data_IF_117142895769
#
_entry.id   IF_117142895769
#
_cell.length_a   1.000
_cell.length_b   1.000
_cell.length_c   1.000
_cell.angle_alpha   90.00
_cell.angle_beta   90.00
_cell.angle_gamma   90.00
#
_symmetry.space_group_name_H-M   'P 1'
#
loop_
_entity.id
_entity.type
_entity.pdbx_description
1 polymer ?
#
# COMPACT_ATOMS: atom_id res chain seq x y z
N UNK A 1 4.36 -9.78 25.23
CA UNK A 1 4.61 -9.58 24.12
C UNK A 1 6.02 -9.87 23.70
N UNK A 2 6.77 -10.70 22.99
CA UNK A 2 8.48 -10.72 22.64
C UNK A 2 8.50 -9.71 22.36
N UNK A 3 9.90 -9.17 22.72
CA UNK A 3 11.05 -8.50 22.16
C UNK A 3 10.98 -7.83 20.96
N UNK A 4 11.12 -8.56 19.94
CA UNK A 4 10.64 -8.31 18.43
C UNK A 4 9.39 -7.89 17.92
N UNK A 5 8.19 -8.52 18.93
CA UNK A 5 7.43 -7.72 18.32
C UNK A 5 6.57 -6.57 18.54
N UNK A 6 7.31 -6.13 19.70
CA UNK A 6 7.72 -4.31 20.03
C UNK A 6 8.43 -3.50 18.83
N UNK A 7 9.31 -4.12 18.78
CA UNK A 7 10.21 -3.50 18.13
C UNK A 7 9.85 -2.92 16.94
N UNK A 8 9.10 -4.15 16.13
CA UNK A 8 8.37 -4.17 14.92
C UNK A 8 7.29 -3.12 15.14
N UNK A 9 6.57 -3.16 16.11
CA UNK A 9 5.52 -2.30 16.29
C UNK A 9 5.71 -0.99 16.44
N UNK A 10 6.35 -0.35 16.87
CA UNK A 10 7.24 1.21 17.03
C UNK A 10 8.05 1.55 16.05
N UNK A 11 8.78 0.50 15.31
CA UNK A 11 9.63 1.00 14.00
C UNK A 11 8.75 1.23 13.17
N UNK A 12 7.12 0.73 12.77
CA UNK A 12 6.43 0.83 11.99
C UNK A 12 5.42 2.04 12.14
N UNK A 13 4.84 2.25 13.66
CA UNK A 13 4.31 3.47 13.96
C UNK A 13 5.28 4.34 13.70
N UNK A 14 6.58 4.60 13.71
CA UNK A 14 7.34 5.68 13.60
C UNK A 14 7.69 6.16 12.19
N UNK A 15 7.72 5.12 11.16
CA UNK A 15 7.66 5.22 9.87
C UNK A 15 6.59 5.66 9.11
N UNK A 16 5.43 5.42 9.50
CA UNK A 16 3.80 5.68 9.21
C UNK A 16 3.69 7.13 9.72
N UNK A 17 4.13 7.42 10.75
CA UNK A 17 4.20 8.88 11.55
C UNK A 17 4.59 10.02 10.76
N UNK A 18 5.79 9.31 9.71
CA UNK A 18 6.52 10.30 8.99
C UNK A 18 6.24 10.36 7.43
N UNK A 19 5.24 8.80 7.41
CA UNK A 19 5.19 8.81 5.66
C UNK A 19 3.51 9.39 4.79
N UNK A 20 2.73 9.14 6.47
CA UNK A 20 1.47 9.09 5.74
C UNK A 20 1.27 10.54 5.27
N UNK A 21 1.39 11.53 6.66
CA UNK A 21 1.21 13.00 6.13
C UNK A 21 1.63 14.06 5.05
N UNK A 22 2.80 13.47 4.46
CA UNK A 22 3.47 13.80 3.86
C UNK A 22 2.87 13.36 2.73
N UNK A 23 2.98 11.88 2.14
CA UNK A 23 2.33 11.46 1.38
C UNK A 23 0.55 11.49 0.80
N UNK A 24 -0.12 11.88 1.80
CA UNK A 24 -1.10 12.67 2.03
C UNK A 24 -1.37 14.05 1.01
N UNK A 25 -0.53 14.67 1.51
CA UNK A 25 -0.35 16.06 1.45
C UNK A 25 0.31 16.00 -0.64
N UNK A 26 0.92 14.89 -0.73
CA UNK A 26 1.02 15.14 -2.28
C UNK A 26 -0.04 14.42 -3.07
N UNK A 27 -1.11 13.92 -2.69
CA UNK A 27 -2.25 13.83 -3.13
C UNK A 27 -3.31 14.88 -3.20
N UNK A 28 -3.35 15.80 -2.18
CA UNK A 28 -3.90 16.92 -2.16
C UNK A 28 -3.37 18.11 -3.06
N UNK A 29 -1.67 18.20 -3.32
CA UNK A 29 -1.17 19.13 -4.58
C UNK A 29 -1.45 18.30 -6.03
N UNK A 30 -1.77 17.29 -5.96
CA UNK A 30 -2.32 16.70 -7.64
C UNK A 30 -3.98 17.07 -7.52
N UNK A 31 -4.78 17.49 -6.03
CA UNK A 31 -6.21 17.55 -6.76
C UNK A 31 -5.95 19.27 -6.93
N UNK A 32 -5.48 19.88 -6.04
CA UNK A 32 -5.18 21.47 -5.92
C UNK A 32 -4.83 21.93 -7.81
N UNK A 33 -3.81 20.73 -8.37
CA UNK A 33 -3.40 20.73 -9.66
C UNK A 33 -4.75 20.79 -10.52
N UNK A 34 -5.45 19.67 -10.44
CA UNK A 34 -6.82 19.79 -10.82
C UNK A 34 -7.83 21.29 -10.97
N UNK A 35 -7.74 21.24 -9.50
CA UNK A 35 -8.77 22.77 -9.51
C UNK A 35 -8.13 23.62 -10.37
N UNK A 36 -6.85 24.53 -10.05
CA UNK A 36 -5.83 25.05 -11.24
C UNK A 36 -6.61 24.71 -12.90
N UNK A 37 -6.22 23.51 -13.05
CA UNK A 37 -6.58 23.05 -14.51
C UNK A 37 -8.15 23.29 -15.25
N UNK A 38 -9.03 22.93 -14.01
CA UNK A 38 -10.24 23.17 -14.53
C UNK A 38 -10.89 24.68 -14.27
N UNK A 39 -10.19 25.36 -13.28
CA UNK A 39 -10.66 26.83 -13.24
C UNK A 39 -9.68 27.44 -14.48
N UNK A 40 -9.23 27.27 -14.77
CA UNK A 40 -8.20 28.02 -16.39
C UNK A 40 -9.30 27.32 -17.68
N UNK A 41 -9.91 26.30 -17.92
CA UNK A 41 -10.69 25.63 -18.49
C UNK A 41 -12.04 25.96 -18.65
N UNK A 42 -12.58 26.84 -17.24
CA UNK A 42 -13.59 27.01 -17.04
C UNK A 42 -15.09 25.93 -16.80
N UNK A 43 -14.19 24.70 -16.30
CA UNK A 43 -15.22 23.43 -16.13
C UNK A 43 -14.77 22.89 -14.32
N UNK A 44 -15.70 24.54 -13.24
CA UNK A 44 -15.39 23.96 -12.19
C UNK A 44 -16.11 22.53 -12.13
N UNK A 45 -17.12 22.46 -12.59
CA UNK A 45 -17.89 20.52 -12.01
C UNK A 45 -16.69 20.20 -12.28
N UNK A 46 -16.12 19.48 -13.23
CA UNK A 46 -15.30 18.48 -13.44
C UNK A 46 -14.01 18.01 -13.18
N UNK A 47 -13.39 19.10 -11.53
CA UNK A 47 -12.32 19.40 -10.87
C UNK A 47 -12.19 17.21 -10.73
N UNK A 48 -13.35 16.67 -9.74
CA UNK A 48 -13.09 15.48 -9.04
C UNK A 48 -12.53 14.65 -10.41
N UNK A 49 -13.41 14.69 -11.34
CA UNK A 49 -13.13 13.86 -12.53
C UNK A 49 -12.09 14.15 -12.97
N UNK A 50 -11.16 14.90 -13.45
CA UNK A 50 -9.95 15.70 -13.47
C UNK A 50 -8.70 15.11 -12.21
N UNK A 51 -8.98 15.02 -11.52
CA UNK A 51 -7.93 14.49 -10.05
C UNK A 51 -8.49 12.81 -10.44
N UNK A 52 -9.45 12.58 -10.74
CA UNK A 52 -9.20 11.31 -10.93
C UNK A 52 -8.57 10.77 -12.49
N UNK A 53 -8.37 11.71 -13.01
CA UNK A 53 -7.77 11.26 -14.91
C UNK A 53 -5.98 11.37 -14.24
N UNK A 54 -5.93 12.34 -13.30
CA UNK A 54 -4.36 12.02 -12.71
C UNK A 54 -3.97 11.53 -12.03
N UNK A 55 -4.29 10.83 -11.18
CA UNK A 55 -4.45 9.40 -10.74
C UNK A 55 -3.91 8.14 -10.69
N UNK A 56 -4.80 8.36 -12.46
CA UNK A 56 -4.36 6.85 -13.21
C UNK A 56 -2.88 7.01 -13.67
N UNK A 57 -2.65 8.59 -14.06
CA UNK A 57 -1.08 8.70 -14.39
C UNK A 57 -0.05 7.94 -12.96
N UNK A 58 -0.25 7.84 -12.16
CA UNK A 58 0.65 7.55 -11.09
C UNK A 58 1.50 6.64 -11.49
N UNK A 59 0.99 5.22 -12.05
CA UNK A 59 1.80 4.59 -12.29
C UNK A 59 2.70 4.48 -13.55
N UNK A 60 2.53 5.78 -14.36
CA UNK A 60 3.52 5.84 -15.37
C UNK A 60 4.10 7.17 -15.08
N UNK A 61 4.65 7.29 -14.11
CA UNK A 61 5.50 8.28 -13.45
C UNK A 61 7.13 8.49 -13.72
N UNK A 62 7.92 9.50 -14.08
CA UNK A 62 9.02 9.18 -14.73
C UNK A 62 9.83 9.05 -13.41
N UNK A 63 11.16 8.65 -13.66
CA UNK A 63 11.94 8.78 -12.48
C UNK A 63 12.36 10.20 -11.78
N UNK A 64 12.36 10.99 -12.67
CA UNK A 64 12.50 12.80 -12.01
C UNK A 64 11.49 12.72 -11.24
N UNK A 65 9.94 12.66 -12.06
CA UNK A 65 8.97 12.99 -11.02
C UNK A 65 9.16 12.49 -10.06
N UNK A 66 9.51 10.91 -9.22
CA UNK A 66 9.43 10.18 -8.63
C UNK A 66 10.91 10.89 -7.63
N UNK A 67 11.70 11.21 -8.14
CA UNK A 67 12.98 12.12 -7.16
C UNK A 67 12.36 13.09 -6.46
N UNK A 68 11.52 13.77 -7.17
CA UNK A 68 11.55 14.98 -7.23
C UNK A 68 10.33 14.98 -5.39
N UNK A 69 9.65 14.17 -6.06
CA UNK A 69 8.62 13.50 -5.16
C UNK A 69 8.94 13.06 -3.69
N UNK A 70 10.15 11.88 -3.69
CA UNK A 70 10.96 11.66 -2.64
C UNK A 70 11.94 12.59 -1.96
N UNK A 71 12.23 13.70 -2.70
CA UNK A 71 13.12 14.87 -2.04
C UNK A 71 12.17 15.66 -1.07
N UNK A 72 10.76 15.80 -1.69
CA UNK A 72 9.99 17.05 -0.95
C UNK A 72 9.40 16.06 0.19
N UNK A 73 8.99 14.94 0.52
CA UNK A 73 8.85 14.08 1.49
C UNK A 73 9.96 13.99 2.29
N UNK A 74 11.30 13.76 1.87
CA UNK A 74 12.60 13.43 2.96
C UNK A 74 12.60 14.82 4.08
N UNK A 75 12.51 16.21 2.64
CA UNK A 75 12.51 17.43 3.33
C UNK A 75 10.96 17.92 4.29
N UNK A 76 10.18 17.49 4.11
CA UNK A 76 8.88 17.83 5.35
C UNK A 76 8.51 16.84 6.18
N UNK A 77 9.66 15.36 5.86
CA UNK A 77 9.61 14.68 7.84
C UNK A 77 10.94 15.13 7.85
N UNK A 78 11.72 15.96 7.57
CA UNK A 78 13.07 16.10 8.28
C UNK A 78 13.93 14.28 8.12
N UNK A 79 13.40 13.58 7.96
CA UNK A 79 14.37 12.26 8.13
C UNK A 79 15.41 11.95 7.40
N UNK A 80 16.31 12.17 7.25
CA UNK A 80 17.46 11.55 6.59
C UNK A 80 17.63 10.47 6.57
N UNK A 81 17.97 9.58 7.20
CA UNK A 81 17.93 7.81 7.59
C UNK A 81 16.40 7.51 6.84
N UNK A 82 15.86 7.52 6.50
CA UNK A 82 14.57 7.02 5.91
C UNK A 82 14.99 5.95 5.05
N UNK A 83 16.13 5.68 3.99
CA UNK A 83 15.94 4.10 3.90
C UNK A 83 16.52 3.03 4.85
N UNK A 84 17.34 3.74 5.91
CA UNK A 84 17.74 2.11 7.06
C UNK A 84 16.38 2.35 8.16
N UNK A 85 15.73 3.28 8.57
CA UNK A 85 14.31 3.10 9.18
C UNK A 85 13.52 2.17 8.16
N UNK A 86 13.58 2.26 7.08
CA UNK A 86 12.74 1.26 5.92
C UNK A 86 13.14 0.14 5.88
N UNK A 87 14.67 -0.62 6.61
CA UNK A 87 15.22 -1.51 6.33
C UNK A 87 15.10 -2.05 7.70
N UNK A 88 15.13 -1.24 8.67
CA UNK A 88 15.03 -1.79 10.17
C UNK A 88 13.48 -2.45 10.62
N UNK A 89 12.50 -1.40 9.51
CA UNK A 89 11.39 -2.34 9.47
C UNK A 89 11.39 -3.59 9.10
N UNK A 90 11.94 -3.75 7.49
CA UNK A 90 11.78 -4.89 7.09
C UNK A 90 12.60 -6.28 7.91
N UNK A 91 13.48 -5.90 8.46
CA UNK A 91 14.77 -6.49 9.14
C UNK A 91 13.57 -7.15 10.15
N UNK A 92 13.17 -6.10 10.85
CA UNK A 92 12.33 -6.41 12.32
C UNK A 92 11.23 -7.47 11.90
N UNK A 93 10.56 -7.45 10.87
CA UNK A 93 9.20 -8.52 10.09
C UNK A 93 9.93 -9.74 9.86
N UNK A 94 11.26 -10.03 9.11
CA UNK A 94 11.88 -10.69 8.79
C UNK A 94 12.17 -11.73 10.39
N UNK A 95 12.78 -10.94 11.33
CA UNK A 95 13.23 -11.62 12.42
C UNK A 95 11.53 -12.12 13.47
N UNK A 96 10.36 -11.64 12.92
CA UNK A 96 9.67 -12.17 13.70
C UNK A 96 9.13 -13.15 12.91
N UNK A 97 8.81 -13.31 11.94
CA UNK A 97 9.10 -14.33 10.96
C UNK A 97 10.20 -15.76 11.62
N UNK A 98 11.27 -15.59 11.18
CA UNK A 98 12.16 -16.23 11.61
C UNK A 98 11.75 -16.86 13.31
N UNK A 99 11.68 -15.93 14.25
CA UNK A 99 10.94 -16.04 15.80
C UNK A 99 9.97 -17.55 15.72
N UNK A 100 8.79 -17.27 14.80
CA UNK A 100 7.74 -18.10 14.38
C UNK A 100 8.49 -19.67 13.86
N UNK A 101 9.53 -19.49 12.90
CA UNK A 101 10.05 -20.07 12.48
C UNK A 101 11.28 -21.38 13.19
N UNK A 102 11.89 -21.06 14.09
CA UNK A 102 12.57 -21.34 15.20
C UNK A 102 12.30 -22.68 16.25
N UNK A 103 11.07 -23.16 16.04
CA UNK A 103 10.35 -24.29 16.52
C UNK A 103 11.19 -25.66 15.76
N UNK A 104 12.05 -25.41 14.68
CA UNK A 104 12.45 -26.32 14.50
C UNK A 104 14.43 -26.10 14.31
N UNK A 105 14.72 -27.49 14.53
CA UNK A 105 16.48 -28.04 14.80
C UNK A 105 17.81 -26.90 13.99
N UNK A 106 17.17 -26.36 13.40
CA UNK A 106 18.04 -25.38 12.29
C UNK A 106 18.11 -23.87 12.61
N UNK A 107 19.31 -23.16 13.33
CA UNK A 107 19.36 -22.48 13.92
C UNK A 107 19.53 -21.06 12.64
N UNK A 108 19.60 -21.06 11.43
CA UNK A 108 19.56 -20.31 10.42
C UNK A 108 18.56 -20.21 9.20
N UNK A 109 17.75 -19.41 9.45
CA UNK A 109 16.88 -19.23 8.29
C UNK A 109 17.54 -18.21 6.89
N UNK A 110 18.49 -18.71 5.66
CA UNK A 110 18.62 -17.81 5.10
C UNK A 110 17.71 -17.67 3.83
N UNK A 111 16.92 -16.71 3.89
CA UNK A 111 15.96 -15.93 3.10
C UNK A 111 16.44 -14.77 2.07
N UNK A 112 16.77 -15.08 0.86
CA UNK A 112 17.41 -14.16 -0.24
C UNK A 112 16.12 -13.01 0.28
N UNK A 113 16.55 -11.95 0.40
CA UNK A 113 15.66 -10.21 0.51
C UNK A 113 16.07 -9.29 -0.41
N UNK A 114 15.97 -9.32 -1.54
CA UNK A 114 16.43 -8.36 -2.62
C UNK A 114 15.68 -6.45 -1.63
N UNK A 115 16.60 -6.05 -1.84
CA UNK A 115 16.11 -4.50 -1.02
C UNK A 115 15.72 -3.71 -2.07
N UNK A 116 14.13 -3.19 -1.52
CA UNK A 116 13.48 -2.16 -2.09
C UNK A 116 14.70 -0.67 -1.62
N UNK A 117 15.37 0.59 -2.62
CA UNK A 117 15.00 1.62 -2.50
C UNK A 117 14.32 2.14 -2.17
N UNK A 118 13.91 3.35 -1.13
CA UNK A 118 12.88 4.02 -0.73
C UNK A 118 12.38 4.65 -1.82
N UNK A 119 12.54 5.05 -3.44
CA UNK A 119 11.75 5.37 -4.31
C UNK A 119 11.09 4.30 -4.51
N UNK A 120 11.52 3.25 -4.60
CA UNK A 120 10.54 2.24 -5.44
C UNK A 120 9.35 1.76 -4.10
N UNK A 121 9.44 2.12 -2.43
CA UNK A 121 9.08 1.77 -1.94
C UNK A 121 7.75 2.84 -1.50
N UNK A 122 8.14 3.86 -2.01
CA UNK A 122 7.39 5.49 -1.90
C UNK A 122 6.40 5.68 -2.98
N UNK A 123 7.26 4.90 -4.30
CA UNK A 123 6.01 4.26 -5.26
C UNK A 123 4.87 3.82 -5.63
N UNK A 124 5.52 2.52 -4.64
CA UNK A 124 4.83 1.51 -5.07
C UNK A 124 3.03 1.65 -3.86
N UNK A 125 3.58 2.61 -2.70
CA UNK A 125 2.79 3.39 -1.71
C UNK A 125 2.04 4.37 -2.74
N UNK A 126 2.02 4.88 -3.42
CA UNK A 126 1.42 5.82 -4.09
C UNK A 126 0.68 4.84 -5.13
N UNK A 127 0.92 4.12 -5.76
CA UNK A 127 0.23 3.12 -6.95
C UNK A 127 -1.02 2.28 -5.73
N UNK A 128 -0.73 2.25 -4.93
CA UNK A 128 -1.84 1.55 -3.78
C UNK A 128 -2.73 2.27 -3.71
N UNK A 129 -2.24 3.73 -2.64
CA UNK A 129 -3.07 4.56 -2.55
C UNK A 129 -4.20 5.52 -3.31
N UNK A 130 -3.42 5.54 -4.76
CA UNK A 130 -4.04 6.51 -5.85
C UNK A 130 -5.09 4.98 -6.13
N UNK A 131 -5.10 3.74 -6.40
CA UNK A 131 -6.41 2.86 -6.60
C UNK A 131 -7.22 3.25 -5.39
N UNK A 132 -6.68 3.45 -4.15
CA UNK A 132 -8.01 3.20 -3.12
C UNK A 132 -8.35 4.94 -3.57
N UNK A 133 -7.91 5.76 -3.49
CA UNK A 133 -8.20 7.06 -3.75
C UNK A 133 -9.04 7.62 -4.76
N UNK A 134 -8.98 6.73 -6.03
CA UNK A 134 -9.65 7.04 -6.88
C UNK A 134 -11.15 6.50 -6.80
N UNK A 135 -11.26 5.16 -6.26
CA UNK A 135 -12.88 5.27 -5.39
C UNK A 135 -13.31 6.07 -4.41
N UNK A 136 -12.58 6.30 -3.95
CA UNK A 136 -12.97 7.38 -2.60
C UNK A 136 -12.66 8.78 -3.22
N UNK A 137 -12.46 9.33 -4.03
CA UNK A 137 -11.95 10.80 -4.66
C UNK A 137 -13.02 11.52 -4.34
N UNK A 138 -14.04 11.12 -3.73
CA UNK A 138 -15.56 12.46 -3.20
C UNK A 138 -14.62 12.74 -1.81
N UNK A 139 -13.78 12.78 -0.88
CA UNK A 139 -13.06 12.83 -0.22
C UNK A 139 -12.42 14.47 -0.72
N UNK A 140 -12.03 14.21 -1.83
CA UNK A 140 -11.12 15.49 -2.32
C UNK A 140 -12.38 16.77 -2.97
N UNK A 141 -13.08 16.43 -2.46
CA UNK A 141 -14.69 17.50 -2.63
C UNK A 141 -14.37 18.93 -1.79
N UNK A 142 -13.66 20.06 -2.56
CA UNK A 142 -13.46 20.93 -1.84
C UNK A 142 -14.88 22.12 -1.91
N UNK A 143 -15.65 22.12 -2.80
CA UNK A 143 -16.14 22.91 -3.44
C UNK A 143 -18.05 22.50 -3.07
N UNK A 144 -18.71 23.20 -1.98
CA UNK A 144 -19.63 22.88 -1.32
C UNK A 144 -19.71 22.55 0.15
N UNK A 145 -18.46 21.93 0.51
CA UNK A 145 -17.91 21.20 1.63
C UNK A 145 -17.62 22.24 2.53
N UNK A 146 -18.32 21.94 3.85
CA UNK A 146 -18.01 22.69 5.15
C UNK A 146 -16.78 22.87 5.84
N UNK A 147 -15.80 23.55 6.37
CA UNK A 147 -14.55 23.58 6.87
C UNK A 147 -14.56 22.37 7.79
N UNK A 148 -15.17 22.32 8.70
CA UNK A 148 -15.37 20.76 9.63
C UNK A 148 -15.33 19.73 8.67
N UNK A 149 -16.21 19.23 8.06
CA UNK A 149 -16.27 18.01 6.91
C UNK A 149 -14.81 17.70 5.56
N UNK A 150 -13.97 19.68 5.27
CA UNK A 150 -13.02 19.01 4.79
C UNK A 150 -11.87 18.62 5.81
N UNK A 151 -11.98 19.22 7.10
CA UNK A 151 -11.02 18.78 8.03
C UNK A 151 -10.59 17.29 8.38
N UNK A 152 -12.15 16.51 8.51
CA UNK A 152 -12.28 15.29 9.10
C UNK A 152 -12.15 14.26 7.89
N UNK A 153 -12.74 14.41 6.08
CA UNK A 153 -12.04 14.23 4.73
C UNK A 153 -10.65 14.35 4.65
N UNK A 154 -9.96 14.82 5.28
CA UNK A 154 -8.32 15.51 5.53
C UNK A 154 -7.83 13.54 6.40
N UNK A 155 -8.55 13.75 7.66
CA UNK A 155 -7.95 12.32 8.15
C UNK A 155 -8.21 11.19 7.74
N UNK A 156 -9.92 11.42 7.32
CA UNK A 156 -10.22 10.10 6.41
C UNK A 156 -8.95 9.59 5.00
N UNK A 157 -8.38 10.67 4.56
CA UNK A 157 -7.55 10.34 3.29
C UNK A 157 -6.05 9.87 4.14
N UNK A 158 -5.84 10.31 5.11
CA UNK A 158 -4.56 10.00 5.92
C UNK A 158 -5.21 8.67 6.24
N UNK A 159 -6.15 7.91 6.71
CA UNK A 159 -6.55 6.99 7.65
C UNK A 159 -6.45 5.72 6.69
N UNK A 160 -7.06 6.23 5.16
CA UNK A 160 -6.94 5.24 3.63
C UNK A 160 -5.17 5.67 3.31
N UNK A 161 -4.63 6.24 2.79
CA UNK A 161 -2.78 6.39 3.10
C UNK A 161 -2.18 5.21 4.01
N UNK A 162 -2.35 5.29 5.54
CA UNK A 162 -1.86 4.30 6.34
C UNK A 162 -2.38 3.51 6.29
N UNK A 163 -3.57 2.71 6.15
CA UNK A 163 -4.34 0.87 5.95
C UNK A 163 -3.12 0.46 4.03
N UNK A 164 -3.22 1.42 3.45
CA UNK A 164 -1.97 1.33 2.13
C UNK A 164 -0.76 1.50 2.34
N UNK A 165 -0.16 1.61 3.29
CA UNK A 165 0.94 1.86 3.70
C UNK A 165 1.13 0.37 4.06
N UNK A 166 0.29 -0.09 5.25
CA UNK A 166 0.59 -1.58 6.01
C UNK A 166 0.46 -2.74 4.40
N UNK A 167 -0.25 -2.19 3.86
CA UNK A 167 0.07 -3.44 2.29
C UNK A 167 0.72 -3.13 1.45
N UNK A 168 1.46 -2.15 1.42
CA UNK A 168 2.73 -1.81 0.38
C UNK A 168 4.04 -2.28 1.16
N UNK A 169 4.13 -2.29 2.95
CA UNK A 169 4.93 -3.43 3.60
C UNK A 169 4.81 -4.29 3.50
N UNK A 170 3.60 -5.10 3.42
CA UNK A 170 3.16 -6.74 3.16
C UNK A 170 3.52 -7.07 1.71
N UNK A 171 3.37 -6.43 0.69
CA UNK A 171 4.22 -6.90 -0.46
C UNK A 171 5.37 -7.22 -0.63
N UNK A 172 5.72 -5.91 -0.05
CA UNK A 172 7.67 -6.21 -0.20
C UNK A 172 8.22 -7.55 0.50
N UNK A 173 7.16 -8.09 0.93
CA UNK A 173 7.73 -9.42 1.95
C UNK A 173 7.59 -10.70 1.36
N UNK A 174 8.07 -11.51 1.12
CA UNK A 174 8.82 -12.43 0.11
C UNK A 174 7.58 -13.47 1.01
N UNK A 175 6.35 -13.65 1.16
CA UNK A 175 5.51 -14.88 1.20
C UNK A 175 5.30 -16.07 1.09
N UNK A 176 5.80 -16.45 -0.70
CA UNK A 176 5.94 -17.69 -0.83
C UNK A 176 6.89 -18.35 0.16
N UNK A 177 8.30 -17.43 0.08
CA UNK A 177 9.53 -18.43 0.48
C UNK A 177 9.03 -18.51 1.95
N UNK A 178 8.56 -17.84 2.88
CA UNK A 178 8.39 -17.98 4.13
C UNK A 178 7.18 -19.05 4.48
N UNK A 179 6.35 -18.90 3.24
CA UNK A 179 5.68 -20.11 3.72
C UNK A 179 5.84 -21.61 3.08
N UNK A 180 6.92 -21.95 2.21
CA UNK A 180 7.34 -22.60 1.62
C UNK A 180 8.20 -23.68 2.76
N UNK A 181 8.69 -22.61 3.68
CA UNK A 181 9.69 -22.85 4.28
C UNK A 181 9.10 -23.76 5.84
N UNK A 182 7.36 -22.80 5.87
CA UNK A 182 7.00 -22.81 7.15
C UNK A 182 5.97 -24.31 6.77
N UNK A 183 5.74 -25.26 6.11
CA UNK A 183 5.27 -26.03 5.66
C UNK A 183 6.44 -27.87 5.25
N UNK A 184 7.20 -27.05 4.60
CA UNK A 184 8.15 -28.34 4.55
C UNK A 184 8.92 -28.92 6.29
N UNK A 185 8.75 -27.98 6.65
CA UNK A 185 9.62 -28.70 8.02
C UNK A 185 8.54 -29.60 9.21
N UNK A 186 7.40 -29.68 8.63
CA UNK A 186 6.45 -30.09 9.07
C UNK A 186 6.12 -31.60 8.85
N UNK A 187 7.20 -32.01 7.57
CA UNK A 187 7.27 -33.03 6.81
C UNK A 187 8.12 -34.31 7.59
N UNK A 188 8.96 -33.70 8.41
CA UNK A 188 10.09 -34.35 9.18
C UNK A 188 9.23 -35.04 10.98
N UNK A 189 7.86 -34.81 11.14
CA UNK A 189 7.11 -35.64 12.00
C UNK A 189 6.95 -37.04 12.07
N UNK A 190 6.90 -37.60 10.59
CA UNK A 190 7.07 -39.13 10.31
C UNK A 190 7.84 -40.01 10.50
N UNK A 191 8.61 -39.81 11.00
CA UNK A 191 9.91 -41.05 11.05
C UNK A 191 10.24 -41.11 12.10
N UNK A 192 9.74 -41.34 13.87
CA UNK A 192 10.13 -41.36 14.79
C UNK A 192 8.84 -42.99 15.33
N UNK A 193 8.93 -43.99 14.59
CA UNK A 193 8.68 -45.48 15.37
C UNK A 193 9.88 -45.84 15.34
N UNK A 194 10.46 -46.61 16.48
CA UNK A 194 11.18 -47.27 17.20
C UNK A 194 11.00 -48.56 16.08
N UNK A 195 12.16 -48.93 15.11
CA UNK A 195 12.36 -50.30 14.09
C UNK A 195 12.70 -50.86 15.83
N UNK A 196 11.64 -51.73 16.05
CA UNK A 196 12.08 -53.08 17.10
C UNK A 196 12.53 -53.90 15.81
N UNK A 197 13.30 -54.95 15.94
CA UNK A 197 14.33 -55.93 15.07
C UNK A 197 13.20 -57.51 15.64
N UNK A 198 13.33 -58.20 14.76
CA UNK A 198 12.34 -59.46 14.46
C UNK A 198 12.61 -60.14 14.46
N UNK A 199 11.41 -60.95 15.52
CA UNK A 199 11.21 -62.37 16.24
C UNK A 199 10.07 -63.66 15.55
N UNK A 200 10.98 -64.27 14.79
CA UNK A 200 10.10 -65.28 14.08
C UNK A 200 9.07 -65.77 14.85
N UNK A 201 8.04 -66.13 14.08
CA UNK A 201 6.99 -66.83 13.96
C UNK A 201 5.67 -66.29 13.52
N UNK A 202 5.61 -67.04 12.06
CA UNK A 202 4.42 -66.97 11.26
C UNK A 202 3.51 -68.26 11.27
N UNK A 203 2.56 -67.87 11.71
CA UNK A 203 1.50 -68.57 10.64
C UNK A 203 0.60 -67.94 9.65
N UNK A 204 0.35 -68.63 8.60
CA UNK A 204 -0.54 -67.93 7.29
C UNK A 204 -1.75 -66.99 7.22
N UNK A 205 -1.78 -66.33 6.74
CA UNK A 205 -2.63 -65.29 6.38
C UNK A 205 -4.32 -66.12 6.01
N UNK A 206 -5.92 -65.54 6.75
CA UNK A 206 -6.36 -65.84 6.09
C UNK A 206 -7.02 -64.86 4.58
N UNK A 207 -7.99 -65.20 4.19
CA UNK A 207 -8.20 -63.95 2.67
C UNK A 207 -9.29 -62.87 2.75
N UNK A 208 -8.79 -61.64 1.56
CA UNK A 208 -9.10 -60.63 2.22
C UNK A 208 -10.68 -60.58 2.00
N UNK A 209 -11.45 -59.89 2.86
CA UNK A 209 -12.32 -59.22 3.16
C UNK A 209 -12.57 -57.78 2.18
N UNK A 210 -14.02 -57.53 1.02
CA UNK A 210 -14.06 -56.57 0.74
C UNK A 210 -14.15 -54.91 1.41
N UNK A 211 -13.51 -54.08 0.60
CA UNK A 211 -13.24 -52.86 1.24
C UNK A 211 -14.74 -52.26 1.25
N UNK A 212 -15.14 -51.61 2.13
CA UNK A 212 -16.23 -50.62 1.93
C UNK A 212 -16.06 -49.75 1.27
N UNK A 213 -16.68 -49.28 0.16
CA UNK A 213 -16.92 -47.96 -0.68
C UNK A 213 -18.17 -47.03 -0.15
N UNK A 214 -17.64 -46.12 0.61
CA UNK A 214 -18.71 -45.15 0.80
C UNK A 214 -18.68 -44.16 -0.11
N UNK A 215 -20.28 -44.36 -0.93
CA UNK A 215 -20.66 -43.27 -1.85
C UNK A 215 -21.36 -42.26 -0.99
N UNK A 216 -21.21 -41.14 -1.97
CA UNK A 216 -22.30 -40.18 -1.64
C UNK A 216 -23.70 -40.32 -1.74
N UNK A 217 -24.57 -40.22 -1.00
CA UNK A 217 -26.04 -40.39 -1.56
C UNK A 217 -26.28 -38.51 -2.04
N UNK A 218 -26.76 -38.93 -3.54
CA UNK A 218 -27.68 -38.31 -3.90
C UNK A 218 -28.82 -38.90 -3.62
N UNK A 219 -29.96 -37.42 -3.57
CA UNK A 219 -31.52 -37.83 -3.37
C UNK A 219 -31.75 -36.66 -3.96
N UNK A 220 -32.70 -37.06 -5.05
CA UNK A 220 -34.14 -36.42 -5.85
C UNK A 220 -35.13 -37.07 -5.84
N UNK A 221 -36.13 -36.96 -6.22
CA UNK A 221 -37.48 -36.37 -6.07
C UNK A 221 -38.48 -35.82 -5.23
N UNK A 222 -39.86 -35.40 -4.64
CA UNK A 222 -40.56 -35.31 -6.02
C UNK A 222 -41.40 -34.43 -5.47
N UNK A 223 -42.04 -33.18 -6.32
CA UNK A 223 -43.08 -33.45 -7.05
C UNK A 223 -43.67 -32.36 -7.50
N UNK A 224 -44.98 -31.85 -8.47
CA UNK A 224 -44.99 -31.73 -9.64
C UNK A 224 -45.82 -30.58 -9.93
N UNK A 225 -46.26 -30.68 -11.42
CA UNK A 225 -46.49 -30.04 -12.36
C UNK A 225 -48.01 -29.17 -12.23
N UNK A 226 -48.37 -27.89 -12.71
CA UNK A 226 -48.41 -27.71 -14.16
C UNK A 226 -49.09 -26.27 -14.14
N UNK A 227 -49.25 -25.45 -15.00
CA UNK A 227 -49.54 -24.94 -15.97
C UNK A 227 -49.61 -23.76 -16.71
N UNK A 228 -50.35 -23.48 -17.70
CA UNK A 228 -50.20 -22.71 -18.62
C UNK A 228 -50.59 -21.19 -18.69
N UNK A 229 -49.95 -20.20 -20.06
CA UNK A 229 -51.09 -19.03 -20.42
C UNK A 229 -49.75 -17.72 -20.45
N UNK A 230 -49.67 -17.72 -21.91
CA UNK A 230 -49.41 -16.48 -22.53
C UNK A 230 -49.87 -14.90 -22.07
N UNK A 231 -49.06 -14.27 -22.78
CA UNK A 231 -48.77 -12.96 -23.44
C UNK A 231 -48.08 -11.78 -22.58
N UNK A 232 -47.19 -10.99 -23.44
CA UNK A 232 -46.95 -9.70 -23.91
C UNK A 232 -46.26 -8.24 -23.25
N UNK A 233 -45.59 -7.74 -24.06
CA UNK A 233 -45.34 -6.12 -24.03
C UNK A 233 -43.79 -6.59 -22.70
N UNK A 234 -42.58 -5.57 -22.74
CA UNK A 234 -42.40 -4.57 -23.65
C UNK A 234 -41.07 -4.44 -23.75
N UNK A 235 -40.04 -4.12 -24.74
CA UNK A 235 -38.44 -3.76 -25.13
C UNK A 235 -38.38 -2.17 -24.37
N UNK A 236 -36.64 -2.15 -24.20
CA UNK A 236 -36.20 -1.34 -24.38
C UNK A 236 -34.50 -2.18 -24.66
N UNK A 237 -34.19 -1.93 -25.72
CA UNK A 237 -32.23 -2.13 -25.60
C UNK A 237 -31.81 -1.10 -25.36
N UNK A 238 -30.70 -1.20 -24.54
CA UNK A 238 -29.64 0.04 -24.18
C UNK A 238 -28.57 0.25 -24.99
N UNK A 239 -28.73 1.15 -26.04
CA UNK A 239 -27.26 1.29 -26.52
C UNK A 239 -26.70 1.98 -25.58
N UNK A 240 -25.19 1.89 -25.89
CA UNK A 240 -24.44 2.44 -25.10
C UNK A 240 -23.85 3.72 -26.18
N UNK A 241 -23.77 4.34 -25.68
CA UNK A 241 -23.30 6.08 -26.91
C UNK A 241 -22.01 6.01 -26.26
N UNK A 242 -21.09 6.00 -27.19
CA UNK A 242 -19.71 6.55 -26.67
C UNK A 242 -19.73 7.80 -27.07
N UNK A 243 -19.42 8.52 -25.61
CA UNK A 243 -18.71 9.69 -26.22
C UNK A 243 -17.24 9.87 -25.26
N UNK A 244 -16.47 9.65 -26.22
CA UNK A 244 -15.16 10.02 -26.41
C UNK A 244 -14.66 12.11 -26.46
N UNK A 245 -14.52 12.09 -24.79
CA UNK A 245 -14.19 13.72 -25.13
C UNK A 245 -12.16 13.54 -24.65
N UNK A 246 -11.73 13.40 -25.74
CA UNK A 246 -10.30 13.22 -26.11
C UNK A 246 -9.77 14.74 -25.77
N UNK A 247 -8.95 15.17 -24.89
CA UNK A 247 -8.54 16.22 -24.40
C UNK A 247 -6.96 15.99 -24.71
N UNK A 248 -7.02 16.60 -26.31
CA UNK A 248 -5.25 16.78 -26.43
C UNK A 248 -4.24 17.54 -25.47
N UNK A 249 -3.16 16.75 -25.54
CA UNK A 249 -2.13 17.03 -24.61
C UNK A 249 -1.00 18.30 -24.99
N UNK A 250 -1.14 18.79 -26.13
CA UNK A 250 0.20 20.02 -26.39
C UNK A 250 -0.12 21.07 -25.65
N UNK A 251 -1.01 21.71 -24.54
CA UNK A 251 -1.29 22.85 -23.70
C UNK A 251 -0.35 22.08 -22.72
N UNK A 252 0.53 21.22 -22.45
CA UNK A 252 1.05 21.44 -21.12
C UNK A 252 2.70 21.66 -21.42
N UNK A 253 3.24 22.06 -22.50
CA UNK A 253 4.99 22.36 -22.69
C UNK A 253 5.20 23.94 -23.19
N UNK A 254 4.12 24.49 -23.22
CA UNK A 254 4.31 26.23 -22.98
C UNK A 254 4.91 26.99 -21.57
N UNK A 255 6.42 26.95 -21.50
CA UNK A 255 7.15 27.59 -20.90
C UNK A 255 6.62 29.23 -20.53
N UNK A 256 6.29 29.72 -19.59
CA UNK A 256 5.88 31.30 -19.79
C UNK A 256 7.20 32.06 -19.80
N UNK A 257 6.93 32.88 -20.43
CA UNK A 257 8.37 34.23 -20.87
C UNK A 257 8.16 34.96 -19.70
N UNK A 258 9.27 35.26 -18.66
CA UNK A 258 9.53 35.61 -17.76
C UNK A 258 9.44 37.94 -18.06
N UNK A 259 8.65 37.66 -17.38
CA UNK A 259 8.30 39.75 -17.19
C UNK A 259 9.21 40.03 -15.92
N UNK A 260 9.72 41.76 -16.15
CA UNK A 260 10.94 41.99 -15.32
C UNK A 260 10.46 42.37 -14.10
N UNK A 261 10.96 42.22 -13.32
CA UNK A 261 10.45 42.62 -11.35
C UNK A 261 11.81 43.23 -11.33
N UNK A 262 11.62 44.47 -10.97
CA UNK A 262 12.76 45.08 -9.90
C UNK A 262 13.14 44.76 -8.74
N UNK A 263 14.28 44.96 -8.55
CA UNK A 263 14.84 43.99 -7.10
C UNK A 263 14.88 45.10 -6.45
N UNK A 264 14.06 44.87 -5.15
CA UNK A 264 14.54 45.56 -3.86
C UNK A 264 15.30 44.03 -2.85
N UNK A 265 16.11 44.75 -2.60
CA UNK A 265 17.61 43.74 -1.82
C UNK A 265 17.27 43.32 -0.26
N UNK A 266 16.88 42.31 0.15
CA UNK A 266 16.38 42.27 1.32
C UNK A 266 17.42 41.73 2.39
N UNK A 267 18.76 42.09 2.22
CA UNK A 267 19.96 41.28 2.77
C UNK A 267 20.21 42.60 3.83
N UNK A 268 19.79 43.68 3.74
CA UNK A 268 20.14 45.13 4.85
C UNK A 268 20.15 44.97 5.63
N UNK A 269 18.47 44.10 6.36
CA UNK A 269 17.48 44.53 7.36
C UNK A 269 18.28 43.96 8.18
N UNK A 270 19.05 42.56 8.31
CA UNK A 270 19.54 41.56 8.76
C UNK A 270 20.90 41.60 9.40
N UNK A 271 21.83 42.04 9.26
CA UNK A 271 22.78 42.95 9.72
C UNK A 271 23.12 43.66 10.67
N UNK A 272 21.73 44.08 11.45
CA UNK A 272 21.94 45.04 12.60
C UNK A 272 21.34 44.30 13.89
N UNK A 273 21.34 43.06 13.22
CA UNK A 273 20.49 42.70 14.66
C UNK A 273 21.08 41.46 15.13
N UNK A 274 22.44 40.76 15.42
CA UNK A 274 23.11 39.81 15.37
C UNK A 274 24.07 40.08 16.19
N UNK A 275 24.41 41.45 16.66
CA UNK A 275 25.88 41.81 17.51
C UNK A 275 25.03 41.35 18.98
N UNK A 276 24.66 40.37 19.64
CA UNK A 276 25.23 40.41 21.41
C UNK A 276 25.00 39.03 21.47
N UNK A 277 25.45 38.02 22.65
CA UNK A 277 25.31 37.00 23.39
C UNK A 277 24.60 35.70 22.93
N UNK A 278 25.55 34.49 23.44
CA UNK A 278 26.26 34.11 24.02
C UNK A 278 26.05 32.55 24.03
N UNK A 279 27.16 31.95 24.43
CA UNK A 279 26.91 30.34 25.09
C UNK A 279 26.44 29.32 25.00
N UNK A 280 26.40 28.50 24.34
CA UNK A 280 25.49 27.30 24.38
C UNK A 280 26.39 25.78 24.20
N UNK A 281 27.06 25.29 25.24
CA UNK A 281 27.74 24.16 25.72
C UNK A 281 27.12 23.31 25.99
N UNK A 282 26.51 22.25 25.43
CA UNK A 282 25.69 20.61 25.61
C UNK A 282 26.79 19.70 26.39
N UNK A 283 26.56 19.79 27.52
CA UNK A 283 27.53 18.22 28.06
C UNK A 283 26.37 16.96 27.95
N UNK A 284 26.72 16.17 27.27
CA UNK A 284 26.25 14.88 27.76
C UNK A 284 26.87 14.08 28.55
N UNK A 285 26.10 13.70 29.66
CA UNK A 285 26.05 12.38 30.71
C UNK A 285 25.58 11.25 29.79
N UNK A 286 26.80 10.03 30.26
CA UNK A 286 25.91 8.57 30.19
C UNK A 286 24.98 8.20 31.39
#
# INVERSE_FOLDING_TARGET
MSSTEFAKAHLREHLVGLLVSPVADGFWSICDSAEELCKRNGQLDQILRTFQNMLTRIPDWTESTLSTEVERIIKVSGCTYMDDLLMGVFISYMKSFASLHYRGSSSEIKIDFDRPTFAKFVHELYKQSARKLWQMAYYFKTVGVSTEQQARNRQEVEKVVTDCMEQTIRSFLPWEAIAKKYFADDEYVSETLPVLQPTHDVPPPPPPAPVQQVKFEENESESDEEDDGTDNEERADIRVGEEETTIEFEDMDKKPEPEPVEADDPLKEIEGKLGAEGDNTLVLNL
#
